data_IF_447071246927
#
_entry.id   IF_447071246927
#
_cell.length_a   1.000
_cell.length_b   1.000
_cell.length_c   1.000
_cell.angle_alpha   90.00
_cell.angle_beta   90.00
_cell.angle_gamma   90.00
#
_symmetry.space_group_name_H-M   'P 1'
#
loop_
_entity.id
_entity.type
_entity.pdbx_description
1 polymer ?
#
# COMPACT_ATOMS: atom_id res chain seq x y z
N UNK A 1 -5.21 59.14 -28.98
CA UNK A 1 -5.28 58.56 -27.69
C UNK A 1 -5.30 57.29 -27.52
N UNK A 2 -3.93 56.56 -27.76
CA UNK A 2 -3.50 55.00 -27.68
C UNK A 2 -4.07 54.62 -26.13
N UNK A 3 -4.58 53.02 -26.37
CA UNK A 3 -4.38 52.32 -24.99
C UNK A 3 -4.02 50.87 -25.67
N UNK A 4 -3.18 50.86 -25.59
CA UNK A 4 -2.40 49.38 -26.09
C UNK A 4 -3.42 48.24 -25.34
N UNK A 5 -3.47 47.20 -26.78
CA UNK A 5 -4.04 45.91 -26.50
C UNK A 5 -3.11 44.84 -25.89
N UNK A 6 -4.01 44.17 -24.86
CA UNK A 6 -2.62 43.65 -23.95
C UNK A 6 -2.25 42.38 -25.19
N UNK A 7 -0.52 42.01 -25.30
CA UNK A 7 -0.14 41.46 -25.86
C UNK A 7 -0.29 39.88 -26.07
N UNK A 8 -1.28 38.76 -26.73
CA UNK A 8 -1.84 37.79 -26.52
C UNK A 8 -0.39 37.34 -27.08
N UNK A 9 0.59 36.70 -26.52
CA UNK A 9 1.40 35.79 -26.65
C UNK A 9 1.07 34.50 -27.16
N UNK A 10 0.66 34.71 -28.61
CA UNK A 10 0.00 33.02 -29.52
C UNK A 10 1.26 32.59 -29.39
N UNK A 11 1.43 31.18 -28.88
CA UNK A 11 2.09 30.02 -28.49
C UNK A 11 1.05 29.40 -29.96
N UNK A 12 1.88 29.53 -30.92
CA UNK A 12 1.88 28.82 -32.37
C UNK A 12 2.14 27.41 -31.50
N UNK A 13 1.06 26.67 -32.12
CA UNK A 13 1.00 25.37 -32.49
C UNK A 13 2.39 25.07 -32.98
N UNK A 14 3.53 24.91 -32.38
CA UNK A 14 4.05 24.21 -32.97
C UNK A 14 4.16 22.69 -33.29
N UNK A 15 4.26 22.14 -33.89
CA UNK A 15 3.83 20.33 -34.46
C UNK A 15 4.84 20.05 -33.46
N UNK A 16 4.22 19.17 -32.50
CA UNK A 16 4.75 18.26 -31.54
C UNK A 16 6.09 17.80 -32.30
N UNK A 17 7.24 17.68 -32.06
CA UNK A 17 8.52 16.96 -32.89
C UNK A 17 8.03 15.69 -32.27
N UNK A 18 7.88 15.06 -33.41
CA UNK A 18 7.32 13.28 -32.50
C UNK A 18 8.65 12.59 -32.58
N UNK A 19 10.37 13.30 -32.54
CA UNK A 19 11.09 12.92 -32.38
C UNK A 19 11.66 13.37 -31.37
N UNK A 20 12.30 11.84 -30.29
CA UNK A 20 12.84 12.47 -29.03
C UNK A 20 14.39 13.08 -29.85
N UNK A 21 14.84 14.32 -29.85
CA UNK A 21 15.80 14.75 -29.69
C UNK A 21 17.44 14.29 -29.21
N UNK A 22 17.05 13.46 -28.33
CA UNK A 22 17.87 12.76 -27.34
C UNK A 22 18.66 11.25 -27.80
N UNK A 23 17.20 10.57 -28.63
CA UNK A 23 17.22 9.10 -28.89
C UNK A 23 17.01 9.39 -30.79
N UNK A 24 16.77 10.36 -31.06
CA UNK A 24 16.24 10.50 -32.76
C UNK A 24 15.29 9.26 -33.61
N UNK A 25 14.62 9.18 -32.08
CA UNK A 25 13.42 8.23 -32.75
C UNK A 25 12.14 8.65 -31.67
N UNK A 26 10.57 8.21 -31.58
CA UNK A 26 9.75 7.92 -30.37
C UNK A 26 9.96 7.38 -29.43
N UNK A 27 10.32 7.74 -28.31
CA UNK A 27 10.27 7.19 -26.97
C UNK A 27 9.62 7.47 -25.67
N UNK A 28 9.59 6.49 -24.48
CA UNK A 28 8.77 7.07 -23.48
C UNK A 28 8.84 8.34 -23.38
N UNK A 29 9.35 9.43 -22.98
CA UNK A 29 9.63 11.13 -23.26
C UNK A 29 8.48 11.19 -24.07
N UNK A 30 8.77 11.11 -25.12
CA UNK A 30 7.55 11.41 -26.53
C UNK A 30 6.43 11.10 -25.91
N UNK A 31 6.18 10.17 -25.36
CA UNK A 31 4.73 9.75 -25.45
C UNK A 31 4.24 10.02 -23.80
N UNK A 32 4.87 9.96 -23.33
CA UNK A 32 4.58 11.10 -21.44
C UNK A 32 3.99 12.41 -21.86
N UNK A 33 4.93 12.93 -23.01
CA UNK A 33 4.58 14.78 -23.28
C UNK A 33 3.43 14.82 -23.90
N UNK A 34 3.16 13.89 -24.90
CA UNK A 34 1.74 13.58 -25.69
C UNK A 34 0.68 13.66 -24.35
N UNK A 35 0.52 13.43 -23.21
CA UNK A 35 -0.31 13.65 -22.18
C UNK A 35 -0.17 14.04 -21.45
N UNK A 36 0.82 15.71 -21.39
CA UNK A 36 0.60 16.44 -20.25
C UNK A 36 -0.43 17.31 -20.16
N UNK A 37 -1.22 17.64 -21.33
CA UNK A 37 -2.81 18.09 -21.36
C UNK A 37 -3.70 17.39 -21.16
N UNK A 38 -3.67 16.17 -20.38
CA UNK A 38 -4.75 15.04 -20.31
C UNK A 38 -4.90 15.00 -18.66
N UNK A 39 -3.92 15.75 -17.89
CA UNK A 39 -4.02 15.32 -16.43
C UNK A 39 -3.07 16.92 -15.69
N UNK A 40 -4.06 17.20 -14.54
CA UNK A 40 -3.52 18.64 -14.01
C UNK A 40 -3.55 18.17 -12.22
N UNK A 41 -2.72 18.59 -12.13
CA UNK A 41 -2.90 18.99 -10.40
C UNK A 41 -3.39 20.02 -10.12
N UNK A 42 -3.58 20.81 -10.95
CA UNK A 42 -4.26 22.28 -10.49
C UNK A 42 -3.03 22.83 -9.76
N UNK A 43 -1.69 22.62 -9.29
CA UNK A 43 -0.54 23.31 -9.02
C UNK A 43 0.80 22.93 -9.94
N UNK A 44 1.03 24.36 -10.98
CA UNK A 44 1.59 24.07 -11.79
C UNK A 44 3.20 23.57 -11.16
N UNK A 45 3.45 23.88 -10.14
CA UNK A 45 5.06 23.26 -9.55
C UNK A 45 5.07 21.79 -9.37
N UNK A 46 3.77 21.43 -9.13
CA UNK A 46 3.93 19.72 -9.16
C UNK A 46 3.76 19.48 -10.31
N UNK A 47 3.41 19.53 -11.01
CA UNK A 47 3.05 19.29 -12.76
C UNK A 47 4.29 19.45 -12.96
N UNK A 48 4.95 20.18 -13.03
CA UNK A 48 6.40 20.61 -13.83
C UNK A 48 7.54 19.29 -12.93
N UNK A 49 7.02 19.23 -12.05
CA UNK A 49 7.83 18.14 -11.27
C UNK A 49 8.02 17.05 -11.50
N UNK A 50 6.58 16.37 -11.42
CA UNK A 50 6.25 15.52 -12.11
C UNK A 50 7.05 15.03 -13.61
N UNK A 51 6.54 16.14 -14.75
CA UNK A 51 6.45 16.05 -15.75
C UNK A 51 8.30 16.47 -16.41
N UNK A 52 9.74 17.17 -15.35
CA UNK A 52 10.81 16.83 -15.46
C UNK A 52 10.85 15.75 -15.24
N UNK A 53 10.44 14.39 -14.66
CA UNK A 53 10.77 13.35 -14.27
C UNK A 53 10.27 12.51 -15.36
N UNK A 54 9.16 12.34 -15.98
CA UNK A 54 8.54 11.84 -17.09
C UNK A 54 9.35 12.28 -18.89
N UNK A 55 9.85 13.33 -18.63
CA UNK A 55 10.97 13.97 -20.02
C UNK A 55 12.18 13.44 -20.04
N UNK A 56 12.96 12.71 -18.01
CA UNK A 56 14.16 12.15 -18.53
C UNK A 56 13.96 11.04 -18.78
N UNK A 57 13.00 10.29 -18.95
CA UNK A 57 12.83 8.90 -18.98
C UNK A 57 12.58 7.99 -20.74
N UNK A 58 13.41 7.95 -21.40
CA UNK A 58 13.57 7.59 -22.63
C UNK A 58 13.24 5.62 -23.01
N UNK A 59 13.99 4.98 -21.79
CA UNK A 59 13.83 3.65 -22.26
C UNK A 59 12.58 2.85 -21.08
N UNK A 60 12.37 1.86 -21.42
CA UNK A 60 11.63 0.57 -20.45
C UNK A 60 12.40 0.67 -19.44
N UNK A 61 13.03 0.36 -19.07
CA UNK A 61 13.84 0.10 -18.11
C UNK A 61 13.72 1.37 -17.09
N UNK A 62 13.90 2.39 -17.52
CA UNK A 62 13.75 3.61 -16.82
C UNK A 62 12.12 3.93 -16.49
N UNK A 63 11.22 3.51 -17.31
CA UNK A 63 9.59 3.76 -16.95
C UNK A 63 9.11 3.18 -15.25
N UNK A 64 9.88 2.62 -14.58
CA UNK A 64 9.58 2.30 -13.64
C UNK A 64 9.54 3.82 -12.52
N UNK A 65 10.51 4.21 -12.90
CA UNK A 65 10.95 5.83 -11.82
C UNK A 65 10.17 6.90 -12.53
N UNK A 66 9.51 6.70 -13.36
CA UNK A 66 8.54 7.54 -14.18
C UNK A 66 7.54 8.00 -12.84
N UNK A 67 7.46 9.59 -12.33
CA UNK A 67 6.23 9.52 -11.50
C UNK A 67 5.07 10.20 -12.16
N UNK A 68 3.63 9.35 -11.41
CA UNK A 68 2.58 10.19 -12.10
C UNK A 68 1.57 10.89 -11.48
N UNK A 69 0.58 11.84 -12.25
CA UNK A 69 -0.62 12.16 -11.32
C UNK A 69 -1.79 11.13 -11.16
N UNK A 70 -1.56 10.93 -9.78
CA UNK A 70 -2.73 9.90 -10.00
C UNK A 70 -3.84 10.37 -9.08
N UNK A 71 -5.20 10.58 -9.82
CA UNK A 71 -6.40 10.92 -9.19
C UNK A 71 -6.55 10.03 -8.02
N UNK A 72 -7.15 10.77 -7.27
CA UNK A 72 -7.39 10.58 -5.61
C UNK A 72 -8.69 9.18 -5.75
N UNK A 73 -9.43 9.50 -6.10
CA UNK A 73 -10.22 8.15 -6.67
C UNK A 73 -10.06 7.07 -7.11
N UNK A 74 -8.94 6.96 -7.38
CA UNK A 74 -7.81 6.02 -7.86
C UNK A 74 -7.78 5.05 -6.51
N UNK A 75 -7.82 5.63 -5.35
CA UNK A 75 -7.81 5.29 -4.35
C UNK A 75 -8.60 4.42 -3.20
N UNK A 76 -8.62 3.00 -2.63
CA UNK A 76 -9.90 2.48 -1.90
C UNK A 76 -9.29 2.02 -0.53
N UNK A 77 -9.59 1.83 0.40
CA UNK A 77 -9.22 1.29 1.59
C UNK A 77 -8.74 1.82 2.54
N UNK A 78 -8.51 3.50 2.36
CA UNK A 78 -7.70 4.70 3.29
C UNK A 78 -7.44 3.99 4.04
N UNK A 79 -6.83 3.93 4.95
CA UNK A 79 -6.25 4.11 6.56
C UNK A 79 -5.19 4.36 6.90
N UNK A 80 -5.43 5.66 8.08
CA UNK A 80 -4.06 5.95 8.69
C UNK A 80 -3.02 5.06 9.67
N UNK A 81 -2.21 5.01 9.47
CA UNK A 81 -1.08 4.18 10.01
C UNK A 81 -0.23 5.04 11.33
N UNK A 82 -0.54 5.06 12.37
CA UNK A 82 -0.41 5.80 13.50
C UNK A 82 0.86 6.78 13.25
N UNK A 83 1.13 7.38 12.57
CA UNK A 83 2.16 8.54 12.14
C UNK A 83 0.89 9.50 11.61
N UNK A 84 1.25 10.57 11.78
CA UNK A 84 0.50 11.80 11.24
C UNK A 84 0.73 12.08 9.59
N UNK A 85 -0.65 11.87 8.95
CA UNK A 85 -0.75 12.12 7.80
C UNK A 85 0.31 11.44 6.91
N UNK A 86 0.34 10.35 7.53
CA UNK A 86 0.70 8.58 6.94
C UNK A 86 -0.99 7.65 6.55
N UNK A 87 -1.03 7.33 5.60
CA UNK A 87 -2.21 6.11 5.10
C UNK A 87 -2.03 5.29 4.09
N UNK A 88 -2.42 4.27 4.19
CA UNK A 88 -2.56 3.24 3.43
C UNK A 88 -3.62 2.97 2.80
N UNK A 89 -3.51 2.82 1.48
CA UNK A 89 -4.48 2.58 0.15
C UNK A 89 -4.21 1.45 -0.59
N UNK A 90 -5.26 1.06 -1.27
CA UNK A 90 -4.96 0.27 -2.34
C UNK A 90 -4.98 1.19 -3.95
N UNK A 91 -4.48 1.22 -4.54
CA UNK A 91 -4.38 1.48 -5.95
C UNK A 91 -4.91 0.66 -7.14
N UNK A 92 -5.53 0.88 -7.53
CA UNK A 92 -6.82 0.15 -8.42
C UNK A 92 -5.38 0.34 -9.92
N UNK A 93 -5.35 1.09 -10.01
CA UNK A 93 -4.64 1.18 -11.54
C UNK A 93 -3.52 0.50 -11.50
N UNK A 94 -2.55 0.29 -10.45
CA UNK A 94 -1.03 0.08 -10.41
C UNK A 94 -0.52 0.67 -10.79
N UNK A 95 0.75 0.60 -10.79
CA UNK A 95 2.10 1.09 -12.00
C UNK A 95 2.10 1.47 -13.34
N UNK A 96 2.69 2.08 -13.80
CA UNK A 96 2.90 2.35 -15.48
C UNK A 96 4.16 1.12 -16.16
N UNK A 97 3.73 0.04 -16.48
CA UNK A 97 4.79 -0.69 -17.14
C UNK A 97 5.62 -0.43 -18.38
N UNK A 98 4.71 -0.09 -19.13
CA UNK A 98 5.58 0.28 -20.83
C UNK A 98 4.27 0.70 -21.91
N UNK A 99 4.22 1.32 -22.78
CA UNK A 99 3.95 2.32 -23.93
C UNK A 99 3.23 0.64 -24.72
N UNK A 100 1.47 0.77 -24.82
CA UNK A 100 0.92 -0.02 -25.88
C UNK A 100 1.06 0.80 -27.47
N UNK A 101 1.98 0.56 -28.47
CA UNK A 101 1.17 1.19 -29.68
C UNK A 101 -0.23 0.99 -30.07
N UNK A 102 -0.76 -0.13 -29.96
CA UNK A 102 -2.26 -0.51 -30.44
C UNK A 102 -2.62 0.31 -29.85
N UNK A 103 -2.97 0.00 -28.68
CA UNK A 103 -4.26 1.12 -28.02
C UNK A 103 -3.46 2.82 -27.55
N UNK A 104 -2.39 3.08 -28.07
CA UNK A 104 -2.26 4.11 -27.60
C UNK A 104 -2.29 4.35 -26.04
N UNK A 105 -1.66 3.98 -25.35
CA UNK A 105 -2.01 3.78 -23.89
C UNK A 105 -0.92 2.79 -22.99
N UNK A 106 -0.52 3.73 -21.79
CA UNK A 106 0.07 2.77 -20.70
C UNK A 106 -0.44 1.82 -20.46
N UNK A 107 0.60 0.24 -21.02
CA UNK A 107 0.04 -0.64 -20.02
C UNK A 107 0.73 -0.71 -18.30
N UNK A 108 -0.23 -1.20 -17.55
CA UNK A 108 -0.04 -1.25 -15.90
C UNK A 108 -0.30 -2.56 -15.07
N UNK A 109 0.98 -2.64 -14.19
CA UNK A 109 0.82 -4.01 -13.52
C UNK A 109 0.97 -3.53 -11.93
N UNK A 110 0.46 -4.82 -11.33
CA UNK A 110 0.05 -5.05 -9.98
C UNK A 110 -1.38 -3.67 -9.93
N UNK A 111 -3.07 -4.71 -10.29
CA UNK A 111 -3.42 -3.52 -9.77
C UNK A 111 -3.71 -4.26 -8.52
N UNK A 112 -4.71 -2.88 -8.06
CA UNK A 112 -5.35 -3.10 -6.55
C UNK A 112 -3.72 -3.11 -5.47
N UNK A 113 -2.60 -2.86 -6.44
CA UNK A 113 -1.14 -2.50 -5.73
C UNK A 113 -1.59 -1.92 -4.26
N UNK A 114 -1.37 -1.94 -3.09
CA UNK A 114 -1.30 -1.64 -1.79
C UNK A 114 -0.03 -0.65 -1.49
N UNK A 115 -0.44 1.09 -1.29
CA UNK A 115 0.51 1.92 -1.45
C UNK A 115 0.83 2.52 0.01
N UNK A 116 1.54 3.54 0.35
CA UNK A 116 1.45 4.61 1.41
C UNK A 116 1.46 5.55 0.64
N UNK A 117 0.47 6.36 1.16
CA UNK A 117 0.48 7.65 1.05
C UNK A 117 1.04 8.79 2.19
N UNK A 118 1.48 9.40 1.93
CA UNK A 118 2.12 10.58 2.95
C UNK A 118 2.04 11.80 2.82
N UNK A 119 1.28 12.56 3.27
CA UNK A 119 1.07 14.09 3.05
C UNK A 119 2.06 14.64 2.71
N UNK A 120 2.34 15.38 1.82
CA UNK A 120 3.30 16.60 1.33
C UNK A 120 3.43 17.74 2.39
N UNK A 121 3.65 17.93 3.66
CA UNK A 121 3.54 18.95 4.20
C UNK A 121 4.56 19.87 3.52
N UNK A 122 3.68 21.45 3.05
CA UNK A 122 5.06 22.22 2.92
C UNK A 122 4.67 23.74 2.48
N UNK A 123 5.75 24.99 2.70
CA UNK A 123 6.25 25.73 1.51
C UNK A 123 6.99 25.10 0.51
N UNK A 124 6.67 25.04 -0.29
CA UNK A 124 7.19 24.35 -1.95
C UNK A 124 8.73 23.95 -1.96
N UNK A 125 9.82 24.82 -1.37
CA UNK A 125 10.56 24.45 -1.85
C UNK A 125 11.56 23.25 -0.81
N UNK A 126 11.12 23.51 0.29
CA UNK A 126 11.30 21.79 1.15
C UNK A 126 10.58 20.58 0.82
N UNK A 127 9.75 20.96 0.23
CA UNK A 127 8.69 19.46 -0.47
C UNK A 127 9.81 19.18 -1.46
N UNK A 128 10.51 19.77 -3.06
CA UNK A 128 10.90 19.04 -3.77
C UNK A 128 12.28 18.25 -3.12
N UNK A 129 13.00 18.68 -2.00
CA UNK A 129 14.70 17.98 -1.24
C UNK A 129 13.93 17.05 -0.81
N UNK A 130 12.58 17.07 0.18
CA UNK A 130 12.46 15.78 0.81
C UNK A 130 11.74 14.59 -0.19
N UNK A 131 10.59 15.21 -1.24
CA UNK A 131 10.89 14.26 -2.27
C UNK A 131 11.83 13.52 -2.80
N UNK A 132 13.12 14.35 -3.19
CA UNK A 132 14.45 13.63 -3.45
C UNK A 132 14.76 12.52 -2.68
N UNK A 133 14.72 12.94 -1.34
CA UNK A 133 15.16 12.20 -0.24
C UNK A 133 14.79 10.94 -0.32
N UNK A 134 12.95 10.78 -0.28
CA UNK A 134 12.46 9.73 -0.25
C UNK A 134 12.64 8.83 -1.24
N UNK A 135 12.86 9.70 -2.40
CA UNK A 135 12.99 8.41 -4.00
C UNK A 135 14.06 7.74 -3.60
N UNK A 136 15.29 7.82 -3.03
CA UNK A 136 16.36 6.88 -2.10
C UNK A 136 15.74 5.46 -1.77
N UNK A 137 15.15 5.72 -0.37
CA UNK A 137 14.71 4.87 0.07
C UNK A 137 13.46 3.80 0.25
N UNK A 138 12.97 4.39 -0.95
CA UNK A 138 11.27 4.25 -0.85
C UNK A 138 10.95 4.09 -2.78
N UNK A 139 10.08 3.69 -3.46
CA UNK A 139 10.23 3.83 -4.81
C UNK A 139 8.72 4.98 -4.88
N UNK A 140 8.81 6.02 -4.91
CA UNK A 140 8.10 6.79 -5.10
C UNK A 140 7.37 6.89 -6.54
N UNK A 141 6.06 5.98 -6.54
CA UNK A 141 5.07 6.20 -7.88
C UNK A 141 4.44 7.52 -8.50
N UNK A 142 4.41 8.60 -7.50
CA UNK A 142 3.53 9.68 -7.87
C UNK A 142 3.28 10.61 -6.94
N UNK A 143 2.18 11.35 -7.31
CA UNK A 143 1.77 12.37 -6.17
C UNK A 143 0.18 12.52 -6.83
N UNK A 144 -0.72 12.75 -5.67
CA UNK A 144 -2.41 12.70 -5.53
C UNK A 144 -2.81 13.80 -4.40
N UNK A 145 -3.45 14.50 -4.54
CA UNK A 145 -4.52 15.69 -3.61
C UNK A 145 -6.00 14.94 -3.35
N UNK A 146 -6.01 14.73 -2.03
CA UNK A 146 -6.95 14.44 -0.70
C UNK A 146 -8.01 15.48 -1.51
N UNK A 147 -9.20 15.63 -1.67
CA UNK A 147 -10.23 16.49 -2.40
C UNK A 147 -10.83 17.10 -1.10
N UNK A 148 -10.66 16.56 -0.15
CA UNK A 148 -11.64 17.04 1.02
C UNK A 148 -10.44 18.23 1.56
N UNK A 149 -9.41 17.58 1.67
CA UNK A 149 -8.01 18.76 3.28
C UNK A 149 -7.47 19.46 1.92
N UNK A 150 -7.38 19.05 1.08
CA UNK A 150 -6.72 20.08 -0.59
C UNK A 150 -5.05 19.30 0.18
N UNK A 151 -4.76 18.61 0.44
CA UNK A 151 -3.02 18.44 1.04
C UNK A 151 -2.56 17.41 0.07
N UNK A 152 -1.77 17.69 -0.65
CA UNK A 152 -0.88 16.80 -1.73
C UNK A 152 -0.27 15.07 -0.93
N UNK A 153 -0.15 14.74 -1.50
CA UNK A 153 0.12 13.19 -0.68
C UNK A 153 1.13 12.79 -1.88
N UNK A 154 2.08 12.02 -1.61
CA UNK A 154 3.11 11.11 -2.28
C UNK A 154 2.55 9.49 -2.09
N UNK A 155 2.54 9.22 -3.28
CA UNK A 155 2.04 7.94 -3.33
C UNK A 155 3.57 6.47 -3.47
N UNK A 156 3.71 6.20 -2.36
CA UNK A 156 4.86 5.05 -2.32
C UNK A 156 4.81 4.15 -2.28
N UNK A 157 5.77 2.84 -2.82
CA UNK A 157 5.71 1.27 -2.48
C UNK A 157 5.13 1.43 -0.68
N UNK A 158 4.89 -0.02 -0.56
CA UNK A 158 4.47 -0.47 0.94
C UNK A 158 5.75 -1.82 1.33
N UNK A 159 6.98 -1.32 1.16
CA UNK A 159 8.20 -2.21 1.48
C UNK A 159 8.21 -2.11 3.00
N UNK A 160 8.65 -3.24 3.48
CA UNK A 160 9.41 -3.64 5.16
C UNK A 160 10.26 -2.80 5.12
N UNK A 161 10.68 -1.49 5.70
CA UNK A 161 11.61 -1.01 5.88
C UNK A 161 13.16 -1.63 6.44
N UNK A 162 12.64 -2.37 7.15
CA UNK A 162 13.87 -3.42 7.88
C UNK A 162 14.03 -4.42 6.64
N UNK A 163 13.66 -4.70 5.87
CA UNK A 163 13.86 -5.69 5.51
C UNK A 163 13.86 -5.29 3.89
N UNK A 164 13.37 -4.02 3.34
CA UNK A 164 13.65 -3.31 1.84
C UNK A 164 13.32 -4.56 1.17
N UNK A 165 11.87 -5.19 1.32
CA UNK A 165 11.20 -5.79 0.32
C UNK A 165 9.85 -5.80 0.90
N UNK A 166 9.04 -6.20 0.27
CA UNK A 166 7.72 -7.13 1.29
C UNK A 166 7.75 -8.14 1.73
N UNK A 167 7.11 -8.14 3.08
CA UNK A 167 7.60 -9.82 4.04
C UNK A 167 6.11 -9.56 4.62
N UNK A 168 6.10 -10.92 5.48
CA UNK A 168 5.34 -11.38 5.84
C UNK A 168 4.65 -9.92 6.92
N UNK A 169 5.35 -9.13 7.85
CA UNK A 169 4.63 -8.11 8.43
C UNK A 169 4.15 -7.09 7.91
N UNK A 170 4.35 -6.93 6.22
CA UNK A 170 3.51 -6.31 5.55
C UNK A 170 2.32 -6.77 5.40
N UNK A 171 1.82 -8.34 4.79
CA UNK A 171 0.98 -9.45 4.21
C UNK A 171 0.05 -9.46 5.55
N UNK A 172 0.91 -9.72 6.83
CA UNK A 172 -0.20 -9.82 7.96
C UNK A 172 -1.33 -8.15 8.18
N UNK A 173 -0.65 -7.23 8.17
CA UNK A 173 -0.74 -5.74 8.13
C UNK A 173 -2.33 -5.42 7.21
N UNK A 174 -1.94 -6.11 6.11
CA UNK A 174 -3.30 -6.11 4.96
C UNK A 174 -4.63 -6.72 5.43
N UNK A 175 -4.29 -7.64 6.54
CA UNK A 175 -5.59 -8.64 7.19
C UNK A 175 -6.23 -8.22 8.33
N UNK A 176 -5.34 -6.78 9.30
CA UNK A 176 -6.08 -6.40 10.27
C UNK A 176 -7.28 -6.04 10.31
N UNK A 177 -7.82 -5.97 9.64
CA UNK A 177 -9.39 -5.29 9.87
C UNK A 177 -10.27 -6.55 9.51
N UNK A 178 -9.69 -7.72 8.71
CA UNK A 178 -10.44 -9.00 8.46
C UNK A 178 -11.02 -9.79 9.41
N UNK A 179 -9.90 -9.94 10.77
CA UNK A 179 -9.88 -10.53 11.77
C UNK A 179 -10.01 -10.13 13.02
N UNK A 180 -10.77 -9.49 13.59
CA UNK A 180 -10.98 -8.81 14.94
C UNK A 180 -11.61 -9.47 16.09
N UNK A 181 -10.85 -9.70 17.12
CA UNK A 181 -11.92 -10.46 18.36
C UNK A 181 -13.02 -9.70 18.84
N UNK A 182 -12.88 -7.87 18.71
CA UNK A 182 -13.68 -7.07 18.99
C UNK A 182 -13.15 -6.54 20.67
N UNK A 183 -11.91 -7.08 20.91
CA UNK A 183 -10.96 -6.61 22.15
C UNK A 183 -10.15 -6.20 21.72
N UNK A 184 -9.82 -4.72 22.00
CA UNK A 184 -8.68 -3.47 21.78
C UNK A 184 -7.29 -4.38 22.07
N UNK A 185 -7.13 -4.64 22.95
CA UNK A 185 -5.78 -5.74 23.75
C UNK A 185 -5.69 -6.62 22.99
N UNK A 186 -6.47 -7.57 22.49
CA UNK A 186 -6.31 -8.46 22.14
C UNK A 186 -6.01 -8.61 20.53
N UNK A 187 -6.89 -7.62 20.00
CA UNK A 187 -6.22 -7.20 19.09
C UNK A 187 -4.53 -7.21 18.69
N UNK A 188 -4.05 -5.95 19.62
CA UNK A 188 -3.50 -5.05 19.69
C UNK A 188 -2.06 -5.75 19.83
N UNK A 189 -1.90 -7.14 20.53
CA UNK A 189 -1.20 -8.66 21.10
C UNK A 189 -0.76 -9.00 19.83
N UNK A 190 -2.02 -9.41 19.38
CA UNK A 190 -2.04 -10.22 18.01
C UNK A 190 -1.41 -9.60 16.65
N UNK A 191 -1.18 -8.26 16.43
CA UNK A 191 -1.13 -7.07 15.61
C UNK A 191 0.15 -7.11 15.84
N UNK A 192 0.81 -6.75 17.04
CA UNK A 192 1.89 -6.30 17.39
C UNK A 192 3.04 -7.52 17.47
N UNK A 193 2.78 -8.69 17.92
CA UNK A 193 3.20 -10.02 17.28
C UNK A 193 3.57 -10.13 15.42
N UNK A 194 2.17 -10.14 14.69
CA UNK A 194 2.41 -10.13 13.27
C UNK A 194 3.14 -9.19 12.47
N UNK A 195 3.36 -8.43 13.21
CA UNK A 195 4.70 -6.90 12.87
C UNK A 195 6.11 -7.13 12.82
N UNK A 196 5.94 -8.00 14.22
CA UNK A 196 7.80 -9.10 14.24
C UNK A 196 8.00 -9.87 13.34
N UNK A 197 6.65 -10.38 12.36
CA UNK A 197 7.30 -11.87 11.23
C UNK A 197 7.78 -11.06 9.91
N UNK A 198 8.95 -11.03 9.85
CA UNK A 198 9.82 -10.63 8.56
C UNK A 198 9.90 -11.94 7.98
N UNK A 199 9.79 -12.75 8.16
CA UNK A 199 10.37 -14.26 7.56
C UNK A 199 9.10 -15.22 6.84
N UNK A 200 8.98 -15.47 5.57
CA UNK A 200 8.57 -16.75 5.15
C UNK A 200 8.01 -17.79 5.86
N UNK A 201 8.81 -18.52 6.69
CA UNK A 201 9.17 -19.46 7.98
C UNK A 201 8.28 -19.06 9.43
N UNK A 202 8.55 -17.36 9.68
CA UNK A 202 7.45 -16.85 10.83
C UNK A 202 6.32 -17.31 11.10
N UNK A 203 5.46 -17.35 10.02
CA UNK A 203 4.19 -17.26 10.39
C UNK A 203 3.95 -18.23 11.50
N UNK A 204 4.70 -19.62 12.04
CA UNK A 204 4.04 -20.29 13.09
C UNK A 204 4.23 -19.60 14.82
N UNK A 205 5.16 -18.78 14.54
CA UNK A 205 4.89 -17.53 15.76
C UNK A 205 3.99 -16.00 15.57
N UNK A 206 3.15 -16.47 14.65
CA UNK A 206 2.13 -15.52 14.29
C UNK A 206 0.86 -15.91 14.94
N UNK A 207 0.28 -15.57 16.30
CA UNK A 207 -1.19 -15.64 16.18
C UNK A 207 -1.84 -15.19 15.26
N UNK A 208 -3.12 -15.65 15.14
CA UNK A 208 -4.27 -15.25 14.54
C UNK A 208 -5.39 -15.39 15.29
N UNK A 209 -6.65 -14.01 14.98
CA UNK A 209 -7.93 -14.64 15.56
C UNK A 209 -8.34 -15.52 14.88
N UNK A 210 -8.91 -16.31 15.57
CA UNK A 210 -10.06 -17.66 14.90
C UNK A 210 -11.31 -17.54 16.14
N UNK A 211 -12.54 -17.06 14.72
CA UNK A 211 -14.13 -17.01 15.18
C UNK A 211 -14.26 -18.13 15.76
N UNK A 212 -14.93 -17.97 16.27
CA UNK A 212 -15.51 -19.65 17.46
C UNK A 212 -16.45 -20.36 16.19
N UNK A 213 -16.86 -20.05 15.30
CA UNK A 213 -17.79 -20.76 14.18
C UNK A 213 -16.67 -21.64 13.09
N UNK A 214 -15.57 -21.41 13.90
CA UNK A 214 -14.06 -22.30 13.09
C UNK A 214 -13.87 -23.62 13.54
N UNK A 215 -14.44 -23.92 14.37
CA UNK A 215 -14.05 -24.90 15.37
C UNK A 215 -15.76 -25.77 15.00
N UNK A 216 -15.20 -27.52 15.18
CA UNK A 216 -16.63 -28.29 15.48
C UNK A 216 -15.95 -29.16 16.26
N UNK A 217 -16.97 -30.04 16.37
CA UNK A 217 -17.02 -30.99 17.18
C UNK A 217 -16.16 -30.91 18.76
N UNK A 218 -16.94 -29.97 19.08
CA UNK A 218 -16.29 -29.50 20.85
C UNK A 218 -16.86 -30.16 21.80
N UNK A 219 -15.72 -30.62 22.35
CA UNK A 219 -15.90 -31.90 23.79
C UNK A 219 -15.31 -31.45 24.99
N UNK A 220 -15.70 -31.44 26.10
CA UNK A 220 -15.17 -31.04 27.32
C UNK A 220 -14.18 -32.33 27.19
N UNK A 221 -13.00 -31.67 28.36
CA UNK A 221 -11.78 -32.28 28.77
C UNK A 221 -11.64 -32.28 29.96
N UNK A 222 -11.80 -31.37 30.48
CA UNK A 222 -11.29 -31.02 31.96
C UNK A 222 -11.17 -29.66 32.76
N UNK A 223 -11.80 -29.02 34.01
CA UNK A 223 -11.35 -28.20 34.42
C UNK A 223 -9.76 -28.15 34.77
N UNK A 224 -9.40 -26.43 34.89
CA UNK A 224 -8.07 -26.46 34.78
C UNK A 224 -8.23 -24.62 35.53
N UNK A 225 -7.24 -24.70 36.08
CA UNK A 225 -6.73 -23.11 37.07
C UNK A 225 -7.13 -22.22 36.27
N UNK A 226 -7.24 -22.20 35.27
CA UNK A 226 -7.52 -21.20 34.13
C UNK A 226 -8.47 -20.74 33.44
N UNK A 227 -9.10 -22.16 34.01
CA UNK A 227 -10.90 -22.15 33.14
C UNK A 227 -10.83 -23.42 33.06
N UNK A 228 -11.90 -23.76 31.71
CA UNK A 228 -11.96 -25.08 31.09
C UNK A 228 -11.15 -25.31 29.63
N UNK A 229 -11.07 -26.94 29.67
CA UNK A 229 -9.84 -27.12 28.54
C UNK A 229 -11.16 -27.98 27.56
N UNK A 230 -11.33 -27.73 26.56
CA UNK A 230 -11.77 -28.38 25.40
C UNK A 230 -11.04 -28.90 24.49
N UNK A 231 -11.75 -29.84 23.68
CA UNK A 231 -10.60 -30.12 21.90
C UNK A 231 -11.73 -30.08 21.69
N UNK A 232 -11.47 -29.76 20.19
CA UNK A 232 -12.03 -29.38 19.19
C UNK A 232 -11.27 -29.76 17.85
N UNK A 233 -12.28 -29.60 16.47
CA UNK A 233 -11.36 -29.66 15.56
C UNK A 233 -11.83 -28.04 14.96
N UNK A 234 -10.32 -27.62 14.49
CA UNK A 234 -10.20 -26.25 13.68
C UNK A 234 -10.76 -26.25 11.87
N UNK A 235 -11.55 -25.87 11.44
CA UNK A 235 -11.89 -26.24 9.92
C UNK A 235 -10.85 -25.56 9.45
N UNK A 236 -10.40 -24.52 9.05
CA UNK A 236 -9.42 -23.27 8.61
C UNK A 236 -8.43 -24.33 8.52
N UNK A 237 -7.39 -24.95 9.53
CA UNK A 237 -5.84 -25.00 10.03
C UNK A 237 -5.27 -23.91 10.31
N UNK A 238 -3.72 -23.64 10.48
CA UNK A 238 -3.03 -22.94 10.56
C UNK A 238 -2.41 -21.99 9.09
N UNK A 239 -2.06 -21.15 9.31
CA UNK A 239 -1.19 -20.06 8.54
C UNK A 239 -0.64 -20.70 7.69
N UNK A 240 0.16 -20.69 6.49
CA UNK A 240 1.41 -21.57 5.95
C UNK A 240 2.02 -20.19 5.49
N UNK A 241 1.73 -19.69 4.51
CA UNK A 241 2.43 -18.71 3.64
C UNK A 241 1.72 -18.16 2.68
N UNK A 242 2.21 -16.71 2.53
CA UNK A 242 1.36 -16.03 1.63
C UNK A 242 1.32 -16.32 0.46
N UNK A 243 0.00 -16.39 -0.45
CA UNK A 243 0.06 -16.51 -1.97
C UNK A 243 -0.47 -15.30 -2.48
N UNK A 244 0.78 -15.16 -3.60
CA UNK A 244 0.70 -13.82 -4.28
C UNK A 244 -0.71 -13.93 -5.67
N UNK A 245 -1.22 -14.93 -6.12
CA UNK A 245 -1.89 -15.17 -7.23
C UNK A 245 -3.15 -15.09 -6.20
N UNK A 246 -3.63 -15.63 -5.57
CA UNK A 246 -5.12 -15.12 -4.51
C UNK A 246 -4.93 -13.87 -3.58
N UNK A 247 -3.85 -13.24 -3.09
CA UNK A 247 -3.63 -12.06 -2.41
C UNK A 247 -4.10 -12.52 -0.83
N UNK A 248 -3.62 -13.94 -0.30
CA UNK A 248 -4.36 -14.62 0.43
C UNK A 248 -3.38 -15.07 1.12
N UNK A 249 -3.29 -15.77 2.76
CA UNK A 249 -2.66 -16.86 3.37
C UNK A 249 -3.45 -18.31 2.79
N UNK A 250 -2.21 -18.84 2.30
CA UNK A 250 -2.56 -20.25 2.60
C UNK A 250 -2.56 -21.30 3.97
N UNK A 251 -3.56 -21.75 3.67
CA UNK A 251 -3.50 -22.43 5.08
C UNK A 251 -3.22 -24.01 4.92
N UNK A 252 -2.62 -24.67 6.27
CA UNK A 252 -1.90 -25.43 6.17
C UNK A 252 -2.80 -26.79 7.21
N UNK A 253 -2.65 -27.89 7.03
CA UNK A 253 -3.32 -28.62 8.61
C UNK A 253 -4.91 -28.49 8.59
N UNK A 254 -5.76 -28.45 7.56
CA UNK A 254 -7.33 -28.25 7.49
C UNK A 254 -7.86 -29.35 8.62
N UNK A 255 -8.94 -28.88 9.22
CA UNK A 255 -9.64 -29.99 10.15
C UNK A 255 -8.92 -30.38 11.71
N UNK A 256 -7.55 -29.41 11.39
CA UNK A 256 -6.63 -30.63 12.82
C UNK A 256 -7.24 -30.12 13.86
N UNK A 257 -6.93 -30.93 14.81
CA UNK A 257 -7.44 -31.24 16.29
C UNK A 257 -6.70 -30.45 16.91
N UNK A 258 -7.03 -29.23 17.92
CA UNK A 258 -6.81 -28.71 19.05
C UNK A 258 -7.08 -28.21 19.97
N UNK A 259 -6.34 -27.84 21.19
CA UNK A 259 -7.37 -28.00 22.50
C UNK A 259 -7.66 -26.61 22.48
N UNK A 260 -8.87 -26.20 22.88
CA UNK A 260 -9.32 -24.74 23.65
C UNK A 260 -9.18 -24.63 24.88
N UNK A 261 -8.38 -23.24 25.52
CA UNK A 261 -8.66 -23.04 27.27
C UNK A 261 -9.86 -22.12 26.87
N UNK A 262 -11.52 -22.05 27.54
CA UNK A 262 -12.26 -21.07 28.03
C UNK A 262 -12.00 -20.37 29.16
N UNK A 263 -11.24 -19.29 29.29
CA UNK A 263 -11.26 -18.62 30.17
C UNK A 263 -11.89 -18.10 31.21
N UNK A 264 -11.91 -18.46 32.41
CA UNK A 264 -13.04 -17.68 33.33
C UNK A 264 -13.61 -16.49 33.30
N UNK A 265 -14.54 -15.65 33.18
CA UNK A 265 -14.57 -14.38 33.48
C UNK A 265 -14.69 -13.92 34.24
N UNK A 266 -13.96 -13.97 35.15
CA UNK A 266 -13.60 -13.31 36.67
C UNK A 266 -12.41 -12.41 36.55
N UNK A 267 -12.84 -10.93 35.84
CA UNK A 267 -12.48 -9.63 36.06
C UNK A 267 -10.61 -9.41 36.55
N UNK A 268 -10.07 -10.48 36.19
CA UNK A 268 -8.46 -10.30 36.92
C UNK A 268 -7.60 -11.25 36.40
N UNK A 269 -8.24 -12.50 35.45
CA UNK A 269 -7.06 -12.30 34.62
C UNK A 269 -7.11 -11.25 33.42
N UNK A 270 -6.20 -10.52 33.96
CA UNK A 270 -5.15 -9.33 33.63
C UNK A 270 -5.11 -10.07 32.16
N UNK A 271 -5.04 -9.41 31.03
CA UNK A 271 -5.02 -10.26 29.65
C UNK A 271 -3.50 -10.18 29.55
N UNK A 272 -2.68 -9.68 29.84
CA UNK A 272 -1.45 -9.57 30.57
C UNK A 272 -0.47 -10.78 30.78
N UNK A 273 -1.42 -11.99 32.19
CA UNK A 273 -0.72 -12.59 32.88
C UNK A 273 -0.89 -13.85 31.50
N UNK A 274 -2.13 -14.13 30.72
CA UNK A 274 -2.32 -14.91 29.77
C UNK A 274 -1.27 -14.76 28.58
N UNK A 275 -0.95 -13.56 28.43
CA UNK A 275 -0.21 -13.17 27.37
C UNK A 275 1.23 -13.32 27.66
N UNK A 276 1.71 -13.41 29.14
CA UNK A 276 3.00 -13.63 29.26
C UNK A 276 2.98 -15.70 29.94
N UNK A 277 1.86 -16.10 29.36
CA UNK A 277 2.23 -17.98 29.61
C UNK A 277 2.26 -18.12 28.11
N UNK A 278 2.04 -17.47 26.88
CA UNK A 278 2.11 -17.90 25.57
C UNK A 278 3.06 -17.64 24.90
#
# INVERSE_FOLDING_TARGET
>A
MDKEKPIRLSYISEELNNMCEICNRICNSIYFQRNFDNWTSGNKDIDQFIQDDQISVHKDNEISHALEWIPYDRFYGIKYIGKIGVCRANWIDGKIYKWDDKYQNWERLNQDMLVTLEVIITPKNVSIEFMNKIKVDHKFYGITQNPETKNYMMVLDNICEKCNHICNSIYFQRNFDNWTSGNKVIDKFIQDTQLSVHTKYGTSNAPEWISYDKFNNIKFIAEHKLGKIYKANWIDGFISKWNDNNQNWDRYNQNMVVTIINLNNSKEITTTEFINEV
#
